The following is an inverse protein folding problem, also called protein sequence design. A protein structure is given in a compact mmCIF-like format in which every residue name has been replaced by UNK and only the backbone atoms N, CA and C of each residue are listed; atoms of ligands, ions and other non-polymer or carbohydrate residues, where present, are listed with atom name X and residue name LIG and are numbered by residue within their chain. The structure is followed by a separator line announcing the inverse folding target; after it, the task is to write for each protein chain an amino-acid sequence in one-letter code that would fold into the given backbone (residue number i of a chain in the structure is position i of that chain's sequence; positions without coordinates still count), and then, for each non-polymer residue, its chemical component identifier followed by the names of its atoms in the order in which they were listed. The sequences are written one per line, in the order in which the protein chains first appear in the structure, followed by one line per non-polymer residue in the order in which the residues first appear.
data_IF_908137757394
#
_entry.id   IF_908137757394
#
_cell.length_a   1.000
_cell.length_b   1.000
_cell.length_c   1.000
_cell.angle_alpha   90.00
_cell.angle_beta   90.00
_cell.angle_gamma   90.00
#
_symmetry.space_group_name_H-M   'P 1'
#
loop_
_entity.id
_entity.type
_entity.pdbx_description
1 polymer ?
#
# COMPACT_ATOMS: atom_id res chain seq x y z
N UNK A 1 -25.81 -5.12 39.23
CA UNK A 1 -24.93 -6.73 38.36
C UNK A 1 -24.95 -6.08 36.85
N UNK A 2 -23.59 -7.25 36.44
CA UNK A 2 -22.89 -6.83 34.64
C UNK A 2 -23.49 -6.78 34.07
N UNK A 3 -23.09 -5.67 33.57
CA UNK A 3 -23.43 -5.20 31.71
C UNK A 3 -22.73 -6.34 31.22
N UNK A 4 -23.76 -6.89 30.46
CA UNK A 4 -22.98 -7.95 29.06
C UNK A 4 -22.12 -7.49 27.75
N UNK A 5 -21.27 -7.90 27.69
CA UNK A 5 -20.13 -7.76 26.60
C UNK A 5 -20.51 -7.41 25.16
N UNK A 6 -20.22 -6.67 24.74
CA UNK A 6 -20.12 -6.41 23.18
C UNK A 6 -19.03 -6.68 22.16
N UNK A 7 -18.40 -6.95 23.36
CA UNK A 7 -16.98 -7.89 23.04
C UNK A 7 -16.50 -9.45 22.16
N UNK A 8 -18.26 -10.29 22.64
CA UNK A 8 -18.19 -11.35 21.86
C UNK A 8 -18.44 -11.10 20.15
N UNK A 9 -18.67 -10.12 19.65
CA UNK A 9 -19.34 -10.34 18.03
C UNK A 9 -17.99 -9.93 17.02
N UNK A 10 -16.75 -9.58 17.38
CA UNK A 10 -15.89 -9.51 16.67
C UNK A 10 -14.49 -10.69 16.28
N UNK A 11 -14.55 -11.93 16.66
CA UNK A 11 -14.28 -12.89 16.49
C UNK A 11 -14.85 -13.77 15.43
N UNK A 12 -14.95 -13.30 14.26
CA UNK A 12 -14.88 -14.23 13.15
C UNK A 12 -15.19 -13.39 11.62
N UNK A 13 -14.38 -12.87 11.67
CA UNK A 13 -13.73 -11.88 10.41
C UNK A 13 -12.80 -12.90 9.71
N UNK A 14 -12.55 -13.84 9.79
CA UNK A 14 -11.72 -14.87 8.80
C UNK A 14 -12.26 -15.42 8.00
N UNK A 15 -12.89 -15.21 7.32
CA UNK A 15 -14.05 -15.76 6.10
C UNK A 15 -14.17 -14.88 4.85
N UNK A 16 -13.04 -14.34 3.80
CA UNK A 16 -13.51 -13.86 3.29
C UNK A 16 -14.02 -14.94 1.82
N UNK A 17 -15.07 -15.44 1.93
CA UNK A 17 -16.01 -15.78 0.58
C UNK A 17 -15.18 -14.87 -0.63
N UNK A 18 -15.00 -16.02 -1.82
CA UNK A 18 -14.61 -15.70 -3.24
C UNK A 18 -16.19 -15.59 -4.05
N UNK A 19 -16.31 -14.19 -3.67
CA UNK A 19 -17.09 -13.22 -4.95
C UNK A 19 -16.28 -12.89 -5.36
N UNK A 20 -15.96 -12.62 -6.96
CA UNK A 20 -15.29 -12.20 -7.53
C UNK A 20 -15.88 -10.59 -7.43
N UNK A 21 -15.12 -9.53 -6.68
CA UNK A 21 -15.47 -8.36 -6.58
C UNK A 21 -14.78 -7.86 -8.27
N UNK A 22 -14.90 -6.40 -8.26
CA UNK A 22 -14.28 -5.99 -9.69
C UNK A 22 -12.75 -5.34 -9.21
N UNK A 23 -12.41 -5.55 -9.30
CA UNK A 23 -10.67 -5.69 -9.62
C UNK A 23 -10.14 -4.12 -8.95
N UNK A 24 -10.08 -3.81 -7.76
CA UNK A 24 -9.51 -2.80 -6.77
C UNK A 24 -9.41 -3.21 -5.32
N UNK A 25 -7.89 -3.68 -5.50
CA UNK A 25 -7.54 -4.24 -4.07
C UNK A 25 -7.49 -3.27 -2.80
N UNK A 26 -8.75 -2.18 -2.79
CA UNK A 26 -8.60 -1.09 -1.90
C UNK A 26 -9.08 -1.51 -1.00
N UNK A 27 -8.39 -1.05 0.69
CA UNK A 27 -8.60 -1.33 2.04
C UNK A 27 -9.75 -0.95 1.66
N UNK A 28 -11.20 -1.31 2.41
CA UNK A 28 -12.45 -0.83 2.68
C UNK A 28 -12.40 -0.05 4.10
N UNK A 29 -13.19 0.52 3.75
CA UNK A 29 -13.09 1.98 4.86
C UNK A 29 -13.58 1.20 6.56
N UNK A 30 -14.31 0.36 6.50
CA UNK A 30 -14.66 -0.62 7.40
C UNK A 30 -13.01 -1.38 8.19
N UNK A 31 -12.51 -2.01 7.30
CA UNK A 31 -11.15 -2.25 7.84
C UNK A 31 -10.21 -1.03 8.54
N UNK A 32 -10.11 -0.03 7.36
CA UNK A 32 -9.36 1.03 7.79
C UNK A 32 -9.75 1.11 9.38
N UNK A 33 -10.95 1.62 9.15
CA UNK A 33 -11.88 1.79 10.77
C UNK A 33 -11.38 0.75 12.01
N UNK A 34 -11.38 -0.35 11.92
CA UNK A 34 -10.91 -1.34 12.68
C UNK A 34 -9.76 -1.31 12.73
N UNK A 35 -9.05 -1.34 11.96
CA UNK A 35 -7.51 -1.24 12.26
C UNK A 35 -6.80 0.03 13.00
N UNK A 36 -7.36 1.22 12.75
CA UNK A 36 -7.57 2.17 13.51
C UNK A 36 -8.27 2.22 14.97
N UNK A 37 -9.18 1.50 15.45
CA UNK A 37 -9.06 1.06 16.90
C UNK A 37 -8.89 0.24 17.21
N UNK A 38 -7.83 -0.66 16.87
CA UNK A 38 -6.93 -1.40 17.24
C UNK A 38 -5.28 -1.22 17.87
N UNK A 39 -5.06 0.09 16.72
CA UNK A 39 -4.21 1.44 17.15
C UNK A 39 -4.84 2.11 17.94
N UNK A 40 -6.03 2.60 18.59
CA UNK A 40 -6.24 3.21 19.54
C UNK A 40 -6.25 2.39 21.17
N UNK A 41 -6.40 1.39 20.82
CA UNK A 41 -6.32 0.21 22.17
C UNK A 41 -4.86 0.00 22.96
N UNK A 42 -3.83 0.02 21.58
CA UNK A 42 -2.59 -0.49 21.65
C UNK A 42 -1.94 0.31 20.79
N UNK A 43 -1.55 1.77 20.98
CA UNK A 43 -0.74 2.86 20.63
C UNK A 43 0.90 2.54 20.52
N UNK A 44 1.21 1.82 21.17
CA UNK A 44 3.11 1.34 21.14
C UNK A 44 2.82 -0.23 20.62
N UNK A 45 1.75 -0.87 20.08
CA UNK A 45 1.95 -2.15 19.01
C UNK A 45 2.39 -1.91 18.07
N UNK A 46 3.79 -2.21 17.41
CA UNK A 46 4.27 -1.78 16.16
C UNK A 46 3.65 -2.94 15.04
N UNK A 47 2.84 -3.80 15.34
CA UNK A 47 2.16 -5.00 14.07
C UNK A 47 0.93 -4.23 14.27
N UNK A 48 0.02 -3.44 14.79
CA UNK A 48 -0.89 -2.54 14.69
C UNK A 48 -0.88 -1.33 14.01
N UNK A 49 0.09 -1.12 14.23
CA UNK A 49 0.63 0.54 13.41
C UNK A 49 1.29 -0.01 12.11
N UNK A 50 1.67 -1.25 11.85
CA UNK A 50 2.26 -1.67 10.03
C UNK A 50 1.21 -2.05 9.68
N UNK A 51 0.18 -2.62 10.74
CA UNK A 51 -1.53 -3.68 10.17
C UNK A 51 -2.34 -2.20 9.06
N UNK A 52 -2.17 -1.00 9.87
CA UNK A 52 -2.73 0.24 9.40
C UNK A 52 -2.27 0.92 8.30
N UNK A 53 -1.33 0.63 8.30
CA UNK A 53 -0.06 1.87 7.26
C UNK A 53 0.02 0.98 6.23
N UNK A 54 -0.21 -0.61 6.29
CA UNK A 54 -0.60 -1.34 4.86
C UNK A 54 -2.15 -1.38 4.88
N UNK A 55 -2.93 -1.00 4.95
CA UNK A 55 -4.33 -0.32 4.95
C UNK A 55 -4.19 1.12 3.91
N UNK A 56 -3.73 1.99 4.83
CA UNK A 56 -3.68 3.19 4.20
C UNK A 56 -2.61 3.53 2.71
N UNK A 57 -1.98 2.26 2.78
CA UNK A 57 -0.67 2.39 1.18
C UNK A 57 -1.59 1.75 0.38
N UNK A 58 -2.65 1.58 0.37
CA UNK A 58 -3.84 1.32 -0.89
C UNK A 58 -4.84 2.58 -0.94
N UNK A 59 -4.33 3.53 -0.52
CA UNK A 59 -5.15 4.46 -0.48
C UNK A 59 -5.04 6.00 -0.84
N UNK A 60 -5.61 6.94 -1.04
CA UNK A 60 -5.30 8.45 -1.05
C UNK A 60 -4.32 8.78 -0.30
N UNK A 61 -3.96 8.17 0.96
CA UNK A 61 -3.58 8.97 2.25
C UNK A 61 -1.63 8.16 2.00
N UNK A 62 -1.25 8.08 1.06
CA UNK A 62 -0.01 7.48 1.05
C UNK A 62 0.76 8.03 1.82
N UNK A 63 0.98 9.19 2.01
CA UNK A 63 1.90 9.86 2.95
C UNK A 63 1.65 9.75 3.92
N UNK A 64 0.15 9.29 4.88
CA UNK A 64 0.31 8.75 6.34
C UNK A 64 0.82 7.34 6.53
N UNK A 65 0.37 6.51 5.59
CA UNK A 65 1.01 5.14 5.63
C UNK A 65 2.57 5.67 6.19
N UNK A 66 3.57 6.09 4.41
CA UNK A 66 4.71 6.05 5.21
C UNK A 66 5.32 6.90 6.46
N UNK A 67 4.44 8.02 6.50
CA UNK A 67 4.70 8.21 8.15
C UNK A 67 4.73 7.08 9.05
N UNK A 68 3.92 6.29 9.28
CA UNK A 68 2.88 4.83 9.84
C UNK A 68 4.34 3.84 10.33
N UNK A 69 4.65 3.77 9.04
CA UNK A 69 5.52 2.91 8.53
C UNK A 69 7.38 3.18 9.40
N UNK A 70 7.37 4.62 9.26
CA UNK A 70 8.84 4.76 9.39
C UNK A 70 8.41 4.55 11.21
N UNK A 71 7.50 5.07 11.53
CA UNK A 71 7.09 4.84 13.42
C UNK A 71 7.42 3.74 13.66
N UNK A 72 6.92 2.55 12.71
CA UNK A 72 7.06 1.23 13.21
C UNK A 72 8.36 0.89 13.42
N UNK A 73 9.42 1.35 12.39
CA UNK A 73 10.68 1.44 12.23
C UNK A 73 11.37 1.96 13.63
N UNK A 74 11.08 2.91 14.37
CA UNK A 74 10.96 3.34 15.15
C UNK A 74 11.34 3.05 16.46
N UNK A 75 9.93 2.51 16.53
CA UNK A 75 9.55 1.77 17.75
C UNK A 75 9.74 0.07 17.82
N UNK A 76 10.55 -0.40 16.67
CA UNK A 76 11.03 -1.70 16.50
C UNK A 76 11.95 -1.78 15.10
N UNK A 77 13.25 -1.64 15.40
CA UNK A 77 14.15 -1.85 14.66
C UNK A 77 14.30 -2.53 13.62
N UNK A 78 13.45 -4.09 14.65
CA UNK A 78 13.88 -5.94 13.60
C UNK A 78 12.54 -6.11 13.23
N UNK A 79 11.61 -4.67 13.18
CA UNK A 79 9.99 -5.47 12.87
C UNK A 79 9.92 -5.62 10.99
N UNK A 80 11.10 -4.84 10.98
CA UNK A 80 11.14 -5.41 9.02
C UNK A 80 11.79 -6.62 8.65
N UNK A 81 12.82 -6.81 9.94
CA UNK A 81 13.23 -8.78 9.62
C UNK A 81 11.83 -9.51 9.97
N UNK A 82 10.77 -9.18 11.10
CA UNK A 82 9.55 -10.13 10.83
C UNK A 82 8.93 -9.87 10.31
N UNK A 83 8.65 -8.93 9.75
CA UNK A 83 7.62 -8.70 8.44
C UNK A 83 8.63 -10.07 7.28
N UNK A 84 9.61 -9.79 6.98
CA UNK A 84 10.22 -10.82 6.31
C UNK A 84 9.89 -11.93 5.94
N UNK A 85 10.28 -12.14 7.79
CA UNK A 85 10.38 -13.97 7.89
C UNK A 85 8.70 -14.29 7.82
N UNK A 86 8.01 -13.85 8.44
CA UNK A 86 6.50 -13.75 8.45
C UNK A 86 5.92 -14.50 6.90
N UNK A 87 6.15 -13.12 6.07
CA UNK A 87 5.55 -13.10 4.96
C UNK A 87 6.50 -13.50 3.82
N UNK A 88 7.77 -14.05 3.84
CA UNK A 88 8.34 -14.78 3.01
C UNK A 88 7.90 -16.63 2.96
N UNK A 89 8.08 -16.57 4.37
CA UNK A 89 7.36 -18.04 4.56
C UNK A 89 5.76 -18.05 3.91
N UNK A 90 4.66 -17.23 4.03
CA UNK A 90 3.64 -17.25 3.30
C UNK A 90 3.54 -17.32 1.98
N UNK A 91 4.54 -16.12 1.67
CA UNK A 91 4.73 -16.30 -0.26
C UNK A 91 5.33 -17.78 -0.33
N UNK A 92 6.48 -18.45 0.08
CA UNK A 92 6.81 -19.49 0.03
C UNK A 92 5.71 -20.83 0.32
N UNK A 93 4.53 -20.89 1.03
CA UNK A 93 3.34 -21.62 0.67
C UNK A 93 2.73 -21.49 -0.27
N UNK A 94 2.59 -20.18 -0.52
CA UNK A 94 1.09 -19.81 -1.39
C UNK A 94 1.85 -18.89 -2.27
N UNK A 95 2.53 -19.18 -3.45
CA UNK A 95 3.21 -18.24 -4.17
C UNK A 95 2.43 -17.39 -5.11
N UNK A 96 0.63 -17.30 -5.02
CA UNK A 96 0.20 -16.30 -5.69
C UNK A 96 -0.79 -15.04 -4.03
N UNK A 97 -0.23 -15.51 -3.09
CA UNK A 97 -0.38 -14.50 -1.98
C UNK A 97 -0.20 -13.14 -2.62
N UNK A 98 -1.07 -12.19 -3.31
CA UNK A 98 -0.65 -11.09 -3.53
C UNK A 98 -0.13 -10.05 -2.00
N UNK A 99 -1.08 -10.16 -1.42
CA UNK A 99 -1.29 -9.31 0.18
C UNK A 99 0.19 -9.89 0.89
N UNK A 100 0.44 -10.80 0.77
CA UNK A 100 1.74 -11.25 1.42
C UNK A 100 3.14 -10.91 0.86
N UNK A 101 2.83 -10.94 -0.48
CA UNK A 101 4.12 -10.31 -1.18
C UNK A 101 3.78 -9.00 -1.50
N UNK A 102 3.23 -8.45 -1.70
CA UNK A 102 3.07 -6.52 -0.74
C UNK A 102 2.98 -6.41 0.19
N UNK A 103 3.31 -7.09 1.42
CA UNK A 103 3.93 -6.60 2.67
C UNK A 103 5.26 -7.45 2.72
N UNK A 104 5.37 -8.23 2.15
CA UNK A 104 7.50 -8.81 1.91
C UNK A 104 7.99 -7.67 1.31
N UNK A 105 7.43 -6.85 -0.21
CA UNK A 105 8.00 -6.05 -0.35
C UNK A 105 8.26 -5.00 0.30
N UNK A 106 7.23 -4.49 1.60
CA UNK A 106 7.85 -3.45 2.08
C UNK A 106 8.38 -3.60 3.20
N UNK A 107 7.94 -4.96 3.91
CA UNK A 107 9.86 -5.63 4.66
C UNK A 107 10.63 -5.41 4.36
N UNK A 108 10.97 -6.06 2.76
CA UNK A 108 12.60 -5.52 2.06
C UNK A 108 12.92 -4.35 1.66
N UNK A 109 12.21 -3.28 1.68
CA UNK A 109 11.83 -2.08 1.48
C UNK A 109 13.05 -1.37 2.70
N UNK A 110 12.10 -1.13 3.76
CA UNK A 110 12.62 -1.06 5.33
C UNK A 110 13.85 -1.70 5.73
N UNK A 111 14.06 -2.68 5.36
CA UNK A 111 15.52 -3.25 5.89
C UNK A 111 16.42 -3.10 4.86
N UNK A 112 16.01 -1.77 3.82
CA UNK A 112 16.83 -1.05 2.41
C UNK A 112 17.28 -2.16 1.44
N UNK A 113 16.15 -3.41 1.53
CA UNK A 113 16.81 -4.28 0.36
C UNK A 113 16.24 -3.76 -0.61
N UNK A 114 16.18 -2.74 -1.52
CA UNK A 114 15.14 -2.56 -2.53
C UNK A 114 15.26 -3.28 -3.63
N UNK A 115 15.95 -4.22 -4.28
CA UNK A 115 15.90 -5.08 -5.42
C UNK A 115 14.84 -6.15 -4.80
N UNK A 116 15.19 -7.01 -3.54
CA UNK A 116 13.97 -7.87 -3.45
C UNK A 116 12.81 -7.66 -2.97
N UNK A 117 12.81 -6.34 -2.66
CA UNK A 117 11.51 -5.51 -2.53
C UNK A 117 10.56 -4.88 -3.97
N UNK A 118 11.48 -4.64 -4.69
CA UNK A 118 11.02 -4.63 -6.26
C UNK A 118 10.73 -5.91 -7.12
N UNK A 119 11.35 -7.26 -6.58
CA UNK A 119 11.08 -8.58 -7.03
C UNK A 119 9.69 -9.32 -6.87
N UNK A 120 9.76 -8.73 -5.20
CA UNK A 120 7.88 -8.96 -4.64
C UNK A 120 6.88 -8.34 -5.76
N UNK A 121 7.21 -7.20 -5.73
CA UNK A 121 6.45 -6.01 -6.44
C UNK A 121 5.64 -6.73 -8.24
N UNK A 122 7.25 -6.57 -8.44
CA UNK A 122 6.94 -7.68 -10.39
C UNK A 122 6.35 -8.66 -10.08
N UNK A 123 6.24 -9.65 -9.04
CA UNK A 123 5.72 -11.14 -9.30
C UNK A 123 4.59 -10.56 -8.67
N UNK A 124 4.08 -9.98 -7.95
CA UNK A 124 2.29 -9.29 -8.08
C UNK A 124 2.21 -8.78 -9.87
N UNK A 125 2.45 -8.26 -10.33
CA UNK A 125 2.05 -7.67 -11.57
C UNK A 125 1.83 -9.13 -12.35
N UNK A 126 2.52 -10.37 -12.33
CA UNK A 126 2.71 -11.40 -13.11
C UNK A 126 1.76 -12.32 -12.57
N UNK A 127 1.26 -12.23 -11.25
CA UNK A 127 -0.12 -12.55 -10.74
C UNK A 127 -1.81 -12.45 -10.84
N UNK A 128 -1.56 -10.83 -11.11
CA UNK A 128 -2.64 -9.58 -11.30
C UNK A 128 -2.04 -8.91 -11.89
N UNK A 129 -2.18 -8.54 -13.21
CA UNK A 129 -1.89 -7.23 -14.27
C UNK A 129 -2.63 -6.42 -14.08
N UNK A 130 -3.82 -6.33 -13.40
CA UNK A 130 -4.32 -5.45 -13.08
C UNK A 130 -4.07 -4.96 -11.18
N UNK A 131 -3.56 -5.22 -10.85
CA UNK A 131 -3.34 -4.76 -9.31
C UNK A 131 -2.33 -3.01 -9.53
N UNK A 132 -2.93 -1.88 -9.54
CA UNK A 132 -2.78 -1.11 -9.78
C UNK A 132 -1.41 -0.41 -8.45
N UNK A 133 -1.81 -1.20 -7.62
CA UNK A 133 -0.67 -0.69 -6.53
C UNK A 133 0.62 -0.78 -6.75
N UNK A 134 0.67 -1.99 -7.45
CA UNK A 134 2.29 -2.58 -7.72
C UNK A 134 2.82 -2.01 -8.73
N UNK A 135 2.14 -1.28 -9.63
CA UNK A 135 2.56 -0.61 -10.82
C UNK A 135 2.97 1.18 -10.17
N UNK A 136 2.30 1.30 -9.29
CA UNK A 136 2.52 2.85 -8.29
C UNK A 136 3.66 2.72 -7.12
N UNK A 137 3.91 1.40 -6.83
CA UNK A 137 5.43 1.65 -5.86
C UNK A 137 6.25 0.89 -6.57
N UNK A 138 6.58 0.15 -7.78
CA UNK A 138 7.50 0.32 -8.63
C UNK A 138 7.65 1.06 -9.10
N UNK A 139 6.81 2.21 -9.44
CA UNK A 139 7.48 3.46 -10.11
C UNK A 139 7.65 4.27 -8.97
N UNK A 140 7.31 3.94 -7.86
CA UNK A 140 8.38 4.84 -6.82
C UNK A 140 9.45 4.23 -6.24
N UNK A 141 9.69 3.27 -6.12
CA UNK A 141 11.03 2.27 -6.02
C UNK A 141 12.15 3.04 -7.57
N UNK A 142 11.34 3.27 -8.60
CA UNK A 142 12.59 4.01 -9.74
C UNK A 142 12.63 5.25 -9.66
N UNK A 143 11.91 6.23 -9.45
CA UNK A 143 11.76 7.39 -9.14
C UNK A 143 12.97 7.66 -7.85
N UNK A 144 13.19 6.82 -6.96
CA UNK A 144 14.07 6.88 -5.94
C UNK A 144 15.26 6.79 -6.73
N UNK A 145 15.88 5.83 -7.54
CA UNK A 145 16.73 5.91 -8.15
C UNK A 145 17.12 6.82 -9.37
N UNK A 146 16.26 8.09 -9.07
CA UNK A 146 16.47 8.53 -10.08
C UNK A 146 15.60 8.52 -11.89
N UNK A 147 15.81 7.62 -12.22
CA UNK A 147 15.11 6.58 -13.21
C UNK A 147 13.03 7.11 -13.55
N UNK A 148 12.94 8.39 -13.30
CA UNK A 148 11.49 9.07 -13.49
C UNK A 148 11.36 8.90 -14.83
N UNK A 149 11.75 8.55 -15.89
CA UNK A 149 11.31 7.69 -17.29
C UNK A 149 10.55 6.66 -17.01
N UNK A 150 10.88 5.63 -16.53
CA UNK A 150 10.81 4.32 -15.79
C UNK A 150 9.54 4.64 -15.21
N UNK A 151 9.76 5.33 -14.38
CA UNK A 151 8.61 5.31 -12.77
C UNK A 151 7.31 6.22 -13.23
N UNK A 152 7.16 6.69 -14.58
CA UNK A 152 6.06 7.24 -15.58
C UNK A 152 5.63 6.53 -16.14
N UNK A 153 6.33 5.51 -16.97
CA UNK A 153 5.64 4.92 -17.66
C UNK A 153 5.02 3.95 -17.04
N UNK A 154 5.25 3.75 -15.46
CA UNK A 154 4.46 2.50 -14.64
C UNK A 154 3.60 3.24 -14.23
N UNK A 155 3.36 4.84 -13.66
CA UNK A 155 2.61 5.74 -13.13
C UNK A 155 1.32 5.70 -13.92
N UNK A 156 1.47 5.68 -15.52
CA UNK A 156 0.71 6.11 -16.64
C UNK A 156 -0.19 4.45 -16.73
N UNK A 157 0.62 3.10 -16.86
CA UNK A 157 0.27 1.96 -16.52
C UNK A 157 -0.75 1.76 -15.48
N UNK A 158 -0.52 2.45 -14.43
CA UNK A 158 -1.82 2.50 -13.29
C UNK A 158 -2.97 3.32 -13.48
N UNK A 159 -2.54 4.55 -14.18
CA UNK A 159 -3.60 5.23 -14.43
C UNK A 159 -4.65 4.46 -15.76
N UNK A 160 -4.34 4.01 -16.59
CA UNK A 160 -4.64 3.05 -17.62
C UNK A 160 -5.06 2.18 -17.05
N UNK A 161 -5.42 1.43 -16.07
CA UNK A 161 -5.92 0.19 -15.11
C UNK A 161 -6.99 1.05 -14.19
N UNK A 162 -6.92 2.18 -13.48
CA UNK A 162 -7.74 2.79 -12.88
C UNK A 162 -7.20 4.32 -12.91
N UNK A 163 -8.61 4.88 -14.04
CA UNK A 163 -8.10 6.25 -14.34
C UNK A 163 -8.83 7.05 -13.19
N UNK A 164 -9.29 6.90 -12.14
CA UNK A 164 -9.62 7.43 -11.14
C UNK A 164 -8.51 7.44 -9.65
N UNK A 165 -7.17 6.60 -9.74
CA UNK A 165 -6.37 6.50 -9.11
C UNK A 165 -5.63 7.63 -8.63
N UNK A 166 -6.38 8.73 -8.05
CA UNK A 166 -5.74 9.56 -7.40
C UNK A 166 -3.99 9.71 -7.22
N UNK A 167 -3.59 8.92 -6.41
CA UNK A 167 -2.15 8.71 -6.29
C UNK A 167 -1.29 8.40 -7.57
N UNK A 168 -1.87 7.56 -8.40
CA UNK A 168 -1.08 7.80 -9.96
C UNK A 168 -1.20 8.74 -10.70
N UNK A 169 -2.04 9.80 -10.56
CA UNK A 169 -1.89 10.77 -10.70
C UNK A 169 -0.91 12.20 -10.66
N UNK A 170 -1.19 12.25 -9.20
CA UNK A 170 -0.54 12.78 -7.94
C UNK A 170 1.16 12.58 -8.67
N UNK A 171 1.59 10.90 -8.89
CA UNK A 171 2.83 10.84 -9.32
C UNK A 171 3.21 11.13 -10.48
N UNK A 172 1.93 11.28 -11.21
CA UNK A 172 2.75 11.19 -13.08
C UNK A 172 2.74 13.15 -12.47
N UNK A 173 2.04 13.89 -12.16
CA UNK A 173 2.17 15.27 -12.07
C UNK A 173 3.74 16.00 -10.92
N UNK A 174 3.85 14.51 -10.22
CA UNK A 174 5.44 15.15 -9.83
C UNK A 174 6.53 14.77 -10.68
N UNK A 175 6.49 13.65 -11.56
CA UNK A 175 7.57 13.14 -12.40
C UNK A 175 7.08 14.53 -13.36
N UNK A 176 6.26 15.06 -14.13
CA UNK A 176 6.11 16.19 -15.40
C UNK A 176 6.91 17.48 -14.69
N UNK A 177 6.58 17.69 -13.05
CA UNK A 177 7.19 19.03 -12.41
C UNK A 177 8.72 18.91 -12.12
N UNK A 178 9.56 17.72 -11.85
CA UNK A 178 10.84 17.37 -12.04
C UNK A 178 11.63 17.49 -13.35
N UNK A 179 10.63 16.99 -14.46
CA UNK A 179 11.26 17.45 -15.48
C UNK A 179 10.89 18.81 -16.10
N UNK A 180 10.18 19.59 -15.79
CA UNK A 180 9.60 21.18 -15.92
C UNK A 180 8.92 21.05 -17.58
N UNK A 181 8.03 20.00 -16.97
CA UNK A 181 6.84 20.19 -18.03
C UNK A 181 5.49 20.95 -16.83
N UNK A 182 5.57 22.18 -16.55
CA UNK A 182 4.77 22.87 -15.21
C UNK A 182 3.13 22.56 -16.09
N UNK A 183 2.85 22.74 -16.91
CA UNK A 183 1.32 22.24 -17.52
C UNK A 183 0.94 21.12 -17.45
N UNK A 184 1.44 19.95 -18.08
CA UNK A 184 1.06 18.95 -17.71
C UNK A 184 1.05 18.48 -16.25
N UNK A 185 2.02 18.94 -15.14
CA UNK A 185 2.37 18.64 -13.94
C UNK A 185 1.06 19.80 -13.31
N UNK A 186 0.64 20.49 -13.31
CA UNK A 186 -0.69 21.72 -12.80
C UNK A 186 -1.69 20.62 -13.36
N UNK A 187 -1.89 20.04 -14.68
CA UNK A 187 -3.19 19.36 -14.43
C UNK A 187 -3.37 18.05 -14.31
N UNK A 188 -2.35 17.30 -14.12
CA UNK A 188 -2.52 15.96 -13.65
C UNK A 188 -2.43 16.23 -12.06
N UNK A 189 -2.03 17.01 -11.08
CA UNK A 189 -1.92 17.66 -9.86
C UNK A 189 -3.98 17.83 -9.41
N UNK A 190 -4.36 18.20 -10.19
CA UNK A 190 -5.46 19.28 -10.23
C UNK A 190 -6.52 18.21 -10.48
N UNK A 191 -6.57 17.19 -11.04
CA UNK A 191 -7.21 15.75 -11.19
C UNK A 191 -7.03 14.75 -10.21
N UNK A 192 -5.61 14.96 -9.77
CA UNK A 192 -5.60 14.27 -8.21
C UNK A 192 -6.44 14.42 -7.24
N UNK A 193 -6.06 15.97 -6.76
CA UNK A 193 -6.96 16.59 -6.12
C UNK A 193 -8.65 16.50 -6.08
N UNK A 194 -8.74 16.80 -7.07
CA UNK A 194 -10.24 16.29 -7.33
C UNK A 194 -10.65 15.31 -7.00
N UNK A 195 -10.04 14.00 -7.64
CA UNK A 195 -10.52 12.80 -7.15
C UNK A 195 -10.02 12.65 -5.72
N UNK A 196 -8.76 13.06 -4.84
CA UNK A 196 -9.42 12.81 -3.70
C UNK A 196 -10.30 13.05 -2.55
N UNK A 197 -10.67 14.32 -3.16
CA UNK A 197 -12.01 14.96 -2.16
C UNK A 197 -13.13 13.88 -3.11
N UNK A 198 -13.27 12.95 -3.80
CA UNK A 198 -14.37 11.68 -3.57
C UNK A 198 -14.68 10.86 -3.05
N UNK A 199 -13.12 10.58 -2.30
CA UNK A 199 -12.92 9.49 -1.72
C UNK A 199 -13.56 9.95 -0.43
#
# INVERSE_FOLDING_TARGET
MKRMNKLSAILSASLFLGLALPAFADTSKEELELLGQRVQEQPLNPEYQFDLAMGLARTSKLEVAWGALKKVNEMDPTYADKVITRFGSLVQTNPQNIEARFRLAFGYYFKNQKDPARAQLEEIILVDPNYVWAYNYLGYFFAEKNDLAKASELWKKAIQIAPENAVAHFLVGQAHYRNGQLKEAASEIALAMKLRGAD
#
